data_IF_085839294106
#
_entry.id   IF_085839294106
#
_cell.length_a   1.000
_cell.length_b   1.000
_cell.length_c   1.000
_cell.angle_alpha   90.00
_cell.angle_beta   90.00
_cell.angle_gamma   90.00
#
_symmetry.space_group_name_H-M   'P 1'
#
loop_
_entity.id
_entity.type
_entity.pdbx_description
1 polymer ?
#
# COMPACT_ATOMS: atom_id res chain seq x y z
N UNK A 1 -0.83 8.14 20.27
CA UNK A 1 -1.94 8.21 20.25
C UNK A 1 -2.44 7.86 18.40
N UNK A 2 -3.24 6.70 17.81
CA UNK A 2 -3.17 6.45 16.57
C UNK A 2 -4.68 7.03 16.00
N UNK A 3 -5.57 7.21 16.61
CA UNK A 3 -6.54 7.19 16.55
C UNK A 3 -7.83 7.60 15.05
N UNK A 4 -7.06 8.78 14.84
CA UNK A 4 -7.77 9.27 13.76
C UNK A 4 -6.75 9.36 12.27
N UNK A 5 -5.61 9.38 12.46
CA UNK A 5 -4.84 8.97 11.02
C UNK A 5 -4.71 7.27 10.70
N UNK A 6 -5.80 6.53 11.67
CA UNK A 6 -5.67 5.13 11.08
C UNK A 6 -7.22 4.56 10.22
N UNK A 7 -8.26 5.66 11.11
CA UNK A 7 -9.37 5.51 10.00
C UNK A 7 -9.85 6.14 9.06
N UNK A 8 -8.88 7.41 8.62
CA UNK A 8 -8.32 8.15 7.18
C UNK A 8 -7.46 7.12 6.46
N UNK A 9 -6.62 6.70 6.80
CA UNK A 9 -5.69 5.75 6.05
C UNK A 9 -5.83 4.79 5.71
N UNK A 10 -6.92 3.60 6.61
CA UNK A 10 -7.70 2.46 6.33
C UNK A 10 -8.92 2.95 5.39
N UNK A 11 -9.44 3.88 5.82
CA UNK A 11 -10.99 4.26 5.16
C UNK A 11 -10.66 4.47 3.50
N UNK A 12 -9.38 5.43 3.50
CA UNK A 12 -9.02 5.24 1.78
C UNK A 12 -8.28 4.21 1.05
N UNK A 13 -7.74 3.23 1.45
CA UNK A 13 -7.11 2.01 0.81
C UNK A 13 -7.13 0.99 1.23
N UNK A 14 -8.48 0.71 2.34
CA UNK A 14 -9.08 -0.80 2.88
C UNK A 14 -7.68 -1.66 3.69
N UNK A 15 -6.63 -1.07 3.67
CA UNK A 15 -5.36 -1.40 4.41
C UNK A 15 -5.95 -2.66 5.82
N UNK A 16 -5.02 -3.65 5.65
CA UNK A 16 -5.05 -4.22 6.35
C UNK A 16 -3.95 -5.48 6.06
N UNK A 17 -3.26 -5.31 7.38
CA UNK A 17 -1.93 -6.86 7.38
C UNK A 17 -2.65 -7.82 7.72
N UNK A 18 -2.75 -9.17 6.87
CA UNK A 18 -3.17 -10.44 7.19
C UNK A 18 -1.97 -11.15 6.43
N UNK A 19 -2.04 -12.40 7.40
CA UNK A 19 -0.87 -13.45 7.01
C UNK A 19 0.23 -12.78 6.62
N UNK A 20 0.88 -11.82 6.34
CA UNK A 20 2.26 -11.32 6.25
C UNK A 20 1.70 -10.96 4.95
N UNK A 21 0.95 -10.63 4.44
CA UNK A 21 0.48 -9.77 2.55
C UNK A 21 -0.12 -7.92 3.38
N UNK A 22 0.18 -7.15 2.27
CA UNK A 22 -0.57 -5.90 2.51
C UNK A 22 -2.08 -6.36 1.80
N UNK A 23 -2.98 -6.08 2.44
CA UNK A 23 -4.36 -6.53 1.62
C UNK A 23 -4.75 -4.79 1.59
N UNK A 24 -5.06 -4.20 -0.04
CA UNK A 24 -5.81 -3.21 -0.03
C UNK A 24 -6.81 -2.99 -0.95
N UNK A 25 -7.88 -2.54 -0.74
CA UNK A 25 -9.65 -2.26 -0.97
C UNK A 25 -8.95 -0.66 -1.49
N UNK A 26 -8.22 0.28 -2.30
CA UNK A 26 -8.46 1.78 -2.45
C UNK A 26 -9.65 2.17 -3.11
N UNK A 27 -10.37 2.88 -2.65
CA UNK A 27 -11.77 2.96 -2.72
C UNK A 27 -10.98 4.61 -3.98
N UNK A 28 -11.90 4.36 -5.39
CA UNK A 28 -11.18 5.69 -6.20
C UNK A 28 -12.08 7.50 -5.55
N UNK A 29 -10.83 8.03 -4.99
CA UNK A 29 -11.45 9.23 -4.41
C UNK A 29 -11.11 10.37 -5.64
N UNK A 30 -11.54 10.79 -6.63
CA UNK A 30 -11.84 12.09 -7.80
C UNK A 30 -11.43 13.30 -7.07
N UNK A 31 -11.99 13.62 -5.94
CA UNK A 31 -11.52 15.10 -5.44
C UNK A 31 -9.90 14.97 -4.79
N UNK A 32 -9.40 14.01 -4.80
CA UNK A 32 -8.03 13.87 -4.18
C UNK A 32 -7.08 13.75 -5.29
N UNK A 33 -6.13 14.82 -5.63
CA UNK A 33 -5.16 14.07 -7.26
C UNK A 33 -4.32 13.23 -6.71
N UNK A 34 -3.44 13.50 -5.61
CA UNK A 34 -2.86 12.27 -4.83
C UNK A 34 -2.60 12.09 -3.19
N UNK A 35 -2.33 11.18 -2.72
CA UNK A 35 -2.21 10.79 -1.29
C UNK A 35 -0.80 9.95 -1.01
N UNK A 36 -0.31 9.51 -0.15
CA UNK A 36 0.50 9.03 -0.08
C UNK A 36 1.37 8.82 1.21
N UNK A 37 1.32 7.63 2.28
CA UNK A 37 1.91 7.51 3.48
C UNK A 37 3.13 6.07 3.42
N UNK A 38 3.70 6.04 4.26
CA UNK A 38 4.57 5.06 5.32
C UNK A 38 4.43 4.46 5.87
N UNK A 39 4.89 3.13 6.16
CA UNK A 39 3.83 2.12 7.19
C UNK A 39 5.24 1.55 7.14
N UNK A 40 5.66 0.73 8.13
CA UNK A 40 6.00 -0.72 8.87
C UNK A 40 5.66 -1.65 8.43
N UNK A 41 5.71 -2.48 7.31
CA UNK A 41 5.63 -4.01 7.05
C UNK A 41 6.56 -5.48 7.69
N UNK A 42 5.97 -5.60 9.08
CA UNK A 42 7.71 -6.83 9.52
C UNK A 42 8.77 -6.24 9.37
N UNK A 43 10.06 -6.51 8.60
CA UNK A 43 10.91 -6.39 8.88
C UNK A 43 11.28 -5.01 7.96
N UNK A 44 10.48 -4.41 6.83
CA UNK A 44 10.56 -3.29 6.18
C UNK A 44 9.95 -2.34 7.08
N UNK A 45 11.06 -1.16 7.23
CA UNK A 45 10.86 0.57 8.15
C UNK A 45 10.48 1.13 6.89
N UNK A 46 9.40 1.74 5.97
CA UNK A 46 9.46 2.74 5.29
C UNK A 46 9.08 2.18 3.86
N UNK A 47 8.17 1.08 3.99
CA UNK A 47 7.16 0.56 2.68
C UNK A 47 6.46 1.97 2.64
N UNK A 48 6.61 2.99 1.39
CA UNK A 48 6.02 3.74 0.83
C UNK A 48 4.81 3.61 -0.29
N UNK A 49 3.67 3.67 0.10
CA UNK A 49 2.33 3.68 -0.51
C UNK A 49 1.99 5.01 -0.99
N UNK A 50 1.33 5.28 -2.47
CA UNK A 50 1.27 6.47 -3.19
C UNK A 50 -0.36 6.10 -4.05
N UNK A 51 -1.30 6.45 -3.74
CA UNK A 51 -2.41 6.52 -4.87
C UNK A 51 -2.69 8.10 -5.68
N UNK A 52 -2.63 8.29 -6.98
CA UNK A 52 -2.72 9.07 -7.87
C UNK A 52 -3.07 8.99 -9.08
N UNK A 53 -4.44 9.26 -9.04
CA UNK A 53 -5.51 9.03 -10.70
C UNK A 53 -5.43 7.96 -11.16
N UNK A 54 -6.08 6.64 -9.89
CA UNK A 54 -6.27 5.37 -10.18
C UNK A 54 -5.04 4.40 -10.57
N UNK A 55 -3.89 4.77 -9.84
CA UNK A 55 -2.85 4.53 -9.85
C UNK A 55 -1.95 4.27 -8.44
N UNK A 56 -2.05 2.99 -7.94
CA UNK A 56 -1.42 2.64 -6.90
C UNK A 56 0.34 2.28 -6.92
N UNK A 57 1.09 2.91 -6.29
CA UNK A 57 2.85 3.12 -6.27
C UNK A 57 2.82 2.33 -5.04
N UNK A 58 3.77 1.32 -5.12
CA UNK A 58 4.30 0.58 -3.60
C UNK A 58 5.82 0.63 -3.98
N UNK A 59 6.58 1.13 -2.65
CA UNK A 59 7.96 1.24 -3.15
C UNK A 59 8.32 1.02 -1.60
N UNK A 60 9.18 -0.69 -2.15
CA UNK A 60 9.65 -1.10 -0.88
C UNK A 60 11.30 -1.04 -0.81
N UNK A 61 11.59 -0.31 -0.04
CA UNK A 61 13.19 -0.06 0.44
C UNK A 61 14.02 -1.26 0.34
N UNK A 62 14.84 -0.62 0.01
CA UNK A 62 16.01 -1.55 -0.03
C UNK A 62 16.15 -2.56 1.39
N UNK A 63 16.59 -3.49 1.56
CA UNK A 63 16.90 -4.47 3.23
C UNK A 63 17.07 -5.61 2.81
N UNK A 64 17.59 -6.59 3.58
CA UNK A 64 17.91 -7.97 3.78
C UNK A 64 16.63 -8.41 4.28
N UNK A 65 15.16 -8.00 4.35
CA UNK A 65 14.09 -8.56 4.65
C UNK A 65 13.24 -9.17 3.27
N UNK A 66 12.40 -10.32 3.85
CA UNK A 66 11.99 -10.76 2.55
C UNK A 66 10.80 -10.36 2.02
N UNK A 67 10.27 -11.04 0.69
CA UNK A 67 9.58 -10.01 -0.17
C UNK A 67 8.10 -9.78 0.63
N UNK A 68 7.63 -8.97 0.18
CA UNK A 68 6.01 -8.10 0.45
C UNK A 68 5.20 -8.86 -0.72
N UNK A 69 3.99 -9.56 -0.09
CA UNK A 69 2.51 -9.79 -0.65
C UNK A 69 2.15 -8.51 -0.82
N UNK A 70 1.54 -8.33 -2.27
CA UNK A 70 0.77 -6.86 -2.03
C UNK A 70 -0.62 -7.72 -2.88
N UNK A 71 -2.03 -7.42 -2.13
CA UNK A 71 -3.22 -8.13 -2.52
C UNK A 71 -4.13 -6.89 -2.78
N UNK A 72 -4.83 -6.79 -3.73
CA UNK A 72 -5.90 -6.01 -4.50
C UNK A 72 -7.05 -6.71 -4.69
N UNK A 73 -8.51 -6.41 -4.86
CA UNK A 73 -9.79 -7.26 -5.12
C UNK A 73 -9.20 -8.33 -5.80
N UNK A 74 -8.73 -7.96 -7.20
CA UNK A 74 -8.63 -8.31 -8.77
C UNK A 74 -7.52 -9.08 -8.70
N UNK A 75 -6.21 -8.52 -7.77
CA UNK A 75 -4.80 -9.18 -8.26
C UNK A 75 -4.04 -9.44 -6.90
N UNK A 76 -3.31 -10.18 -7.14
CA UNK A 76 -1.70 -10.18 -6.15
C UNK A 76 -0.19 -9.57 -7.10
N UNK A 77 0.48 -9.05 -6.28
CA UNK A 77 2.06 -9.35 -7.54
C UNK A 77 2.96 -9.25 -5.68
N UNK A 78 4.07 -9.52 -5.71
CA UNK A 78 5.04 -9.92 -4.93
C UNK A 78 6.16 -9.03 -5.09
N UNK A 79 6.61 -8.26 -4.38
CA UNK A 79 7.82 -7.23 -4.54
C UNK A 79 8.71 -7.14 -4.02
N UNK A 80 10.39 -7.42 -4.13
CA UNK A 80 11.77 -7.77 -3.68
C UNK A 80 11.67 -6.18 -2.78
N UNK A 81 12.52 -6.70 -1.53
CA UNK A 81 13.61 -5.55 -1.35
C UNK A 81 14.28 -4.80 -2.37
N UNK A 82 13.53 -2.93 -2.38
CA UNK A 82 14.05 -2.14 -2.94
C UNK A 82 13.35 -1.95 -4.40
N UNK A 83 12.59 -3.12 -4.60
CA UNK A 83 11.17 -2.61 -6.06
C UNK A 83 10.42 -1.26 -5.78
N UNK A 84 10.07 -1.00 -6.70
CA UNK A 84 8.44 -0.26 -6.63
C UNK A 84 7.80 -0.73 -8.10
N UNK A 85 6.53 -1.42 -7.35
CA UNK A 85 5.46 -2.30 -7.64
C UNK A 85 4.44 -0.39 -8.45
N UNK A 86 4.16 -0.90 -9.68
CA UNK A 86 2.90 0.28 -10.15
C UNK A 86 1.38 -0.58 -10.44
N UNK A 87 0.45 -0.11 -10.12
CA UNK A 87 -1.18 -0.83 -10.31
C UNK A 87 -1.90 -0.01 -10.52
N UNK A 88 -2.62 -0.55 -11.61
CA UNK A 88 -3.40 0.84 -12.16
C UNK A 88 -4.96 -0.35 -11.29
N UNK A 89 -5.41 0.34 -10.77
CA UNK A 89 -6.87 0.86 -9.87
C UNK A 89 -7.89 0.63 -10.84
N UNK A 90 -8.83 -0.26 -11.12
CA UNK A 90 -9.83 -0.11 -11.33
C UNK A 90 -10.94 0.78 -11.12
N UNK A 91 -11.86 1.17 -12.24
CA UNK A 91 -12.86 2.47 -11.64
C UNK A 91 -14.23 1.74 -10.74
#
# INVERSE_FOLDING_TARGET
MAGTLDLVQRGLTGLETQGGALWLDPVPLPELSSYGFALRHHEHWGVRLRLERGLLEIAVPSSDGTPIDVRLPDRAVCLQPGETGRLLLGD
#
